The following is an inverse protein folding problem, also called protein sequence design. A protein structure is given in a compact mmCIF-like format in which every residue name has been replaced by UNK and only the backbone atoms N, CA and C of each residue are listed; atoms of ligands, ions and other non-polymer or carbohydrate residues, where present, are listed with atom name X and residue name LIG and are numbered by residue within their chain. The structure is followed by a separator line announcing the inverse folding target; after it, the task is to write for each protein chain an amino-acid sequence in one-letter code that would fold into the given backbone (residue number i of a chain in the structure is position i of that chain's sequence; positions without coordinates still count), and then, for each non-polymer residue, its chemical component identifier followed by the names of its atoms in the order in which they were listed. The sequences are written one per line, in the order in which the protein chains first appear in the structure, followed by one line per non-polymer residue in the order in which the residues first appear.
data_IF_697446180058
#
_entry.id   IF_697446180058
#
_cell.length_a   1.000
_cell.length_b   1.000
_cell.length_c   1.000
_cell.angle_alpha   90.00
_cell.angle_beta   90.00
_cell.angle_gamma   90.00
#
_symmetry.space_group_name_H-M   'P 1'
#
loop_
_entity.id
_entity.type
_entity.pdbx_description
1 polymer ?
#
# COMPACT_ATOMS: atom_id res chain seq x y z
N UNK A 1 -19.78 -23.77 -4.80
CA UNK A 1 -19.28 -22.89 -3.91
C UNK A 1 -19.20 -21.39 -4.30
N UNK A 2 -20.40 -20.61 -4.28
CA UNK A 2 -19.40 -19.32 -4.10
C UNK A 2 -18.13 -18.93 -3.41
N UNK A 3 -17.48 -18.04 -5.13
CA UNK A 3 -16.07 -18.23 -4.98
C UNK A 3 -16.01 -16.62 -4.09
N UNK A 4 -15.76 -16.81 -2.98
CA UNK A 4 -14.77 -15.73 -2.35
C UNK A 4 -14.00 -14.65 -2.96
N UNK A 5 -14.84 -13.47 -2.51
CA UNK A 5 -14.52 -12.37 -3.88
C UNK A 5 -13.17 -11.78 -3.64
N UNK A 6 -12.34 -11.16 -4.17
CA UNK A 6 -10.80 -10.71 -3.64
C UNK A 6 -11.24 -9.59 -4.07
N UNK A 7 -10.42 -8.68 -3.29
CA UNK A 7 -10.42 -7.63 -3.87
C UNK A 7 -9.06 -6.31 -3.77
N UNK A 8 -9.31 -5.66 -4.58
CA UNK A 8 -8.14 -4.92 -5.06
C UNK A 8 -8.08 -3.04 -4.30
N UNK A 9 -7.18 -3.27 -3.88
CA UNK A 9 -6.63 -1.74 -2.89
C UNK A 9 -5.51 -0.69 -3.52
N UNK A 10 -5.55 0.27 -3.36
CA UNK A 10 -4.05 0.67 -3.46
C UNK A 10 -3.24 1.61 -2.67
N UNK A 11 -1.92 1.97 -2.28
CA UNK A 11 -1.66 2.47 -1.45
C UNK A 11 -0.19 3.09 -1.67
N UNK A 12 1.03 3.84 -1.28
CA UNK A 12 1.85 4.00 -1.70
C UNK A 12 3.05 3.65 -1.19
N UNK A 13 4.30 3.81 -1.48
CA UNK A 13 5.59 3.46 -0.23
C UNK A 13 6.77 4.37 -1.30
N UNK A 14 7.62 4.40 -0.29
CA UNK A 14 9.45 4.79 -0.40
C UNK A 14 9.98 4.12 -1.88
N UNK A 15 10.17 4.19 -3.28
CA UNK A 15 11.05 3.62 -3.94
C UNK A 15 11.76 2.86 -3.33
N UNK A 16 12.77 3.32 -2.39
CA UNK A 16 14.30 2.88 -1.68
C UNK A 16 13.92 1.79 -0.50
N UNK A 17 12.52 1.39 -0.17
CA UNK A 17 12.24 0.49 0.73
C UNK A 17 12.60 -0.98 0.59
N UNK A 18 13.31 -1.47 1.49
CA UNK A 18 14.37 -2.53 1.46
C UNK A 18 13.33 -3.58 0.99
N UNK A 19 13.23 -4.54 0.33
CA UNK A 19 12.11 -5.31 -0.23
C UNK A 19 12.39 -7.23 0.47
N UNK A 20 12.77 -7.12 1.59
CA UNK A 20 12.32 -8.41 2.46
C UNK A 20 11.35 -8.20 3.23
N UNK A 21 10.53 -7.05 3.63
CA UNK A 21 9.52 -7.45 4.59
C UNK A 21 8.31 -6.57 4.43
N UNK A 22 8.35 -5.60 3.20
CA UNK A 22 7.19 -4.34 2.84
C UNK A 22 5.93 -4.56 3.28
N UNK A 23 5.68 -5.59 3.94
CA UNK A 23 4.31 -5.83 4.54
C UNK A 23 4.43 -5.91 5.87
N UNK A 24 5.22 -6.09 6.21
CA UNK A 24 5.74 -6.46 8.08
C UNK A 24 5.30 -4.92 8.30
N UNK A 25 5.05 -5.20 9.79
CA UNK A 25 4.71 -3.76 10.35
C UNK A 25 5.70 -3.10 10.86
N UNK A 26 5.78 -1.77 10.66
CA UNK A 26 7.43 -1.02 10.75
C UNK A 26 7.02 0.04 12.11
N UNK A 27 5.58 -0.19 12.47
CA UNK A 27 5.29 0.59 13.27
C UNK A 27 4.64 1.76 12.60
N UNK A 28 4.71 2.11 11.62
CA UNK A 28 3.81 3.34 10.85
C UNK A 28 2.68 2.69 9.97
N UNK A 29 1.06 2.41 10.06
CA UNK A 29 0.13 2.06 9.54
C UNK A 29 0.28 2.55 7.81
N UNK A 30 0.38 1.73 6.93
CA UNK A 30 0.34 2.15 5.55
C UNK A 30 -1.09 2.66 5.19
N UNK A 31 -1.41 3.62 4.37
CA UNK A 31 -2.38 4.14 3.68
C UNK A 31 -3.42 3.24 2.90
N UNK A 32 -4.20 2.93 3.09
CA UNK A 32 -5.15 2.49 1.98
C UNK A 32 -6.15 3.09 1.43
N UNK A 33 -6.52 2.93 0.07
CA UNK A 33 -7.18 3.79 -0.74
C UNK A 33 -7.81 2.21 -2.19
N UNK A 34 -9.30 2.61 -1.82
CA UNK A 34 -9.99 1.55 -3.19
C UNK A 34 -10.39 2.03 -4.56
N UNK A 35 -10.02 3.52 -4.48
CA UNK A 35 -9.29 3.99 -5.74
C UNK A 35 -7.96 4.08 -5.90
N UNK A 36 -7.21 4.17 -7.49
CA UNK A 36 -5.63 4.34 -8.00
C UNK A 36 -5.67 6.23 -8.13
N UNK A 37 -6.87 6.86 -8.25
CA UNK A 37 -6.57 8.23 -8.57
C UNK A 37 -6.90 8.87 -6.85
N UNK A 38 -7.37 8.33 -6.14
CA UNK A 38 -7.47 8.81 -4.63
C UNK A 38 -6.24 8.76 -3.92
N UNK A 39 -5.59 7.42 -4.44
CA UNK A 39 -3.86 7.40 -3.45
C UNK A 39 -2.99 8.07 -4.68
N UNK A 40 -3.44 8.45 -5.98
CA UNK A 40 -2.21 8.90 -6.33
C UNK A 40 -2.71 10.68 -5.67
N UNK A 41 -3.85 11.25 -5.58
CA UNK A 41 -4.37 12.21 -5.38
C UNK A 41 -3.31 12.92 -4.01
N UNK A 42 -3.57 11.69 -3.04
CA UNK A 42 -3.31 11.77 -1.60
C UNK A 42 -1.33 11.82 -1.44
N UNK A 43 -0.89 11.51 -2.63
CA UNK A 43 0.30 11.16 -2.79
C UNK A 43 0.96 12.70 -3.24
N UNK A 44 0.35 12.93 -4.47
CA UNK A 44 0.62 14.04 -4.72
C UNK A 44 0.31 15.80 -4.00
N UNK A 45 -0.74 15.48 -2.58
CA UNK A 45 -0.66 16.47 -1.65
C UNK A 45 0.20 16.37 -0.78
N UNK A 46 0.97 14.84 -0.40
CA UNK A 46 2.27 14.97 0.40
C UNK A 46 2.87 15.41 -0.18
N UNK A 47 3.27 14.89 -1.20
CA UNK A 47 4.85 15.92 -2.12
C UNK A 47 4.52 17.32 -2.01
N UNK A 48 3.29 18.16 -2.42
CA UNK A 48 3.33 19.28 -1.89
C UNK A 48 3.64 19.47 -0.44
N UNK A 49 3.50 19.43 0.07
CA UNK A 49 3.09 19.28 1.88
C UNK A 49 5.64 18.93 1.93
N UNK A 50 5.57 18.33 1.48
CA UNK A 50 7.30 17.82 1.99
C UNK A 50 7.80 19.07 1.02
N UNK A 51 7.68 19.38 0.06
CA UNK A 51 8.40 20.66 -1.09
C UNK A 51 8.18 22.21 -0.18
N UNK A 52 7.11 22.13 0.39
CA UNK A 52 6.36 23.80 0.83
C UNK A 52 7.70 23.60 2.18
N UNK A 53 8.11 22.95 2.86
CA UNK A 53 8.41 22.87 4.00
C UNK A 53 10.36 23.24 4.20
N UNK A 54 11.06 24.28 4.37
CA UNK A 54 12.27 24.71 4.34
C UNK A 54 13.06 23.19 5.02
N UNK A 55 14.16 22.93 3.97
CA UNK A 55 15.18 21.59 3.99
C UNK A 55 14.12 20.74 4.19
N UNK A 56 13.28 20.01 3.74
CA UNK A 56 13.08 18.96 3.36
C UNK A 56 13.46 18.74 2.06
N UNK A 57 12.90 17.39 1.52
CA UNK A 57 12.64 16.87 -0.07
C UNK A 57 12.41 16.02 -0.06
N UNK A 58 11.62 16.16 -1.45
CA UNK A 58 10.63 14.88 -1.94
C UNK A 58 11.63 13.37 -2.22
N UNK A 59 11.27 12.32 -1.69
CA UNK A 59 11.20 11.04 -2.00
C UNK A 59 10.58 10.49 -2.96
N UNK A 60 11.18 9.85 -3.94
CA UNK A 60 10.41 9.19 -4.92
C UNK A 60 9.66 8.08 -4.64
N UNK A 61 8.69 8.29 -4.39
CA UNK A 61 7.08 7.35 -3.94
C UNK A 61 6.46 6.31 -5.15
N UNK A 62 6.47 5.42 -4.94
CA UNK A 62 5.87 4.30 -5.87
C UNK A 62 4.22 4.30 -5.55
N UNK A 63 3.70 4.29 -6.43
CA UNK A 63 1.67 3.54 -6.18
C UNK A 63 2.02 2.59 -6.38
N UNK A 64 1.48 1.46 -5.25
CA UNK A 64 1.13 0.32 -5.34
C UNK A 64 -0.52 0.07 -5.72
N UNK A 65 -1.19 -1.20 -6.23
CA UNK A 65 -1.94 -2.05 -6.53
C UNK A 65 -1.94 -3.45 -5.74
N UNK A 66 -2.64 -3.32 -5.09
CA UNK A 66 -2.44 -4.44 -4.06
C UNK A 66 -4.01 -5.51 -4.10
N UNK A 67 -3.74 -7.00 -4.88
CA UNK A 67 -4.87 -7.66 -4.42
C UNK A 67 -5.08 -8.32 -3.41
N UNK A 68 -6.18 -8.72 -2.60
CA UNK A 68 -6.60 -9.63 -1.40
C UNK A 68 -6.18 -10.92 -2.20
N UNK A 69 -6.05 -11.57 -1.03
CA UNK A 69 -6.67 -13.07 -0.70
C UNK A 69 -7.98 -13.00 -0.94
N UNK A 70 -8.75 -14.57 -1.53
CA UNK A 70 -10.35 -14.38 -1.29
C UNK A 70 -10.70 -14.29 0.07
N UNK A 71 -11.84 -13.50 0.53
CA UNK A 71 -12.30 -13.18 1.96
C UNK A 71 -13.02 -14.82 2.34
N UNK A 72 -12.38 -14.73 3.20
CA UNK A 72 -12.73 -16.47 3.76
C UNK A 72 -12.19 -15.53 5.12
N UNK A 73 -12.98 -16.83 6.47
CA UNK A 73 -12.85 -16.89 7.80
C UNK A 73 -10.85 -17.27 7.70
N UNK A 74 -10.50 -17.72 7.29
CA UNK A 74 -9.34 -18.19 7.52
C UNK A 74 -8.18 -17.09 6.63
N UNK A 75 -8.52 -16.47 5.88
CA UNK A 75 -7.80 -15.15 5.35
C UNK A 75 -7.96 -13.85 6.34
N UNK A 76 -9.03 -13.84 7.11
CA UNK A 76 -9.19 -12.48 8.25
C UNK A 76 -8.47 -12.93 9.37
N UNK A 77 -8.92 -14.36 9.37
CA UNK A 77 -7.88 -15.38 10.73
C UNK A 77 -6.19 -14.77 10.88
N UNK A 78 -5.65 -15.07 9.47
CA UNK A 78 -4.06 -14.56 9.26
C UNK A 78 -3.96 -13.32 9.43
N UNK A 79 -4.72 -12.49 8.31
CA UNK A 79 -4.82 -10.72 8.69
C UNK A 79 -4.88 -10.56 10.46
N UNK A 80 -5.38 -10.66 11.49
CA UNK A 80 -5.46 -11.22 12.91
C UNK A 80 -4.28 -11.10 13.68
N UNK A 81 -3.56 -12.20 13.27
CA UNK A 81 -2.63 -13.03 13.72
C UNK A 81 -1.08 -12.45 13.13
N UNK A 82 -1.18 -12.11 12.17
CA UNK A 82 0.34 -12.15 11.24
C UNK A 82 0.17 -10.66 10.10
N UNK A 83 1.43 -10.19 9.96
CA UNK A 83 1.70 -8.71 8.69
C UNK A 83 0.53 -8.70 8.00
N UNK A 84 0.41 -7.73 7.28
CA UNK A 84 -0.53 -7.86 5.57
C UNK A 84 -0.15 -8.85 4.90
N UNK A 85 0.98 -9.00 4.70
CA UNK A 85 1.90 -10.12 3.71
C UNK A 85 1.17 -11.42 3.88
N UNK A 86 0.38 -11.95 4.73
CA UNK A 86 -0.51 -13.19 5.04
C UNK A 86 -1.52 -12.80 4.07
N UNK A 87 -2.33 -11.34 3.93
CA UNK A 87 -3.47 -11.15 2.98
C UNK A 87 -3.32 -10.85 1.82
N UNK A 88 -1.97 -10.28 1.39
CA UNK A 88 -1.67 -9.55 0.22
C UNK A 88 -1.60 -10.83 -0.56
N UNK A 89 -2.14 -11.61 -1.62
CA UNK A 89 -1.95 -12.42 -2.88
C UNK A 89 -1.17 -12.00 -4.16
N UNK A 90 -1.41 -10.31 -4.11
CA UNK A 90 -0.16 -9.80 -5.64
C UNK A 90 -0.28 -8.47 -5.07
N UNK A 91 0.74 -7.68 -5.33
CA UNK A 91 0.62 -6.75 -5.70
C UNK A 91 1.66 -5.94 -7.05
N UNK A 92 1.48 -4.54 -7.02
CA UNK A 92 2.07 -4.10 -8.69
C UNK A 92 2.53 -2.74 -8.42
N UNK A 93 3.66 -2.28 -9.23
CA UNK A 93 4.04 -0.90 -8.85
C UNK A 93 3.09 -0.43 -10.47
N UNK A 94 2.52 0.23 -9.84
CA UNK A 94 1.35 1.01 -11.27
C UNK A 94 1.81 2.58 -11.83
N UNK A 95 2.56 2.94 -10.91
CA UNK A 95 3.30 4.43 -10.82
C UNK A 95 4.40 5.31 -9.86
N UNK A 96 5.10 5.59 -10.90
CA UNK A 96 6.23 6.16 -9.46
C UNK A 96 5.92 7.65 -9.68
N UNK A 97 5.86 8.61 -8.62
CA UNK A 97 6.19 9.95 -8.19
C UNK A 97 7.11 10.26 -8.22
N UNK A 98 8.11 10.82 -8.74
CA UNK A 98 9.41 11.69 -8.61
C UNK A 98 9.52 13.33 -8.85
#
# INVERSE_FOLDING_TARGET
MPESPSFTFYTYSLVNDPCDDRWAYTGIPGIFFDDAESARHDLLELRRDVESEPGCKWSPMRLEKIETLPISKASILALLNSDLGSFVKSYEVIDVID
#
